data_IF_505454935101
#
_entry.id   IF_505454935101
#
_cell.length_a   1.000
_cell.length_b   1.000
_cell.length_c   1.000
_cell.angle_alpha   90.00
_cell.angle_beta   90.00
_cell.angle_gamma   90.00
#
_symmetry.space_group_name_H-M   'P 1'
#
loop_
_entity.id
_entity.type
_entity.pdbx_description
1 polymer ?
#
# COMPACT_ATOMS: atom_id res chain seq x y z
N UNK A 1 -4.45 1.84 -13.94
CA UNK A 1 -3.47 2.68 -13.27
C UNK A 1 -2.85 2.02 -12.00
N UNK A 2 -1.88 2.41 -11.43
CA UNK A 2 -1.20 1.43 -10.71
C UNK A 2 -1.16 2.45 -9.18
N UNK A 3 -1.56 1.75 -8.46
CA UNK A 3 -1.54 2.73 -6.60
C UNK A 3 -1.30 1.23 -5.94
N UNK A 4 0.02 1.93 -5.20
CA UNK A 4 1.15 2.18 -4.10
C UNK A 4 -0.01 1.88 -2.40
N UNK A 5 -0.34 0.96 -1.66
CA UNK A 5 -0.80 1.56 -0.66
C UNK A 5 0.02 1.09 0.69
N UNK A 6 0.62 1.86 1.58
CA UNK A 6 1.63 1.26 2.05
C UNK A 6 0.96 1.20 3.64
N UNK A 7 0.37 0.33 4.54
CA UNK A 7 0.00 0.43 5.94
C UNK A 7 1.35 0.43 6.80
N UNK A 8 1.49 1.57 7.03
CA UNK A 8 2.06 1.84 8.27
C UNK A 8 1.36 1.84 9.92
N UNK A 9 0.38 1.87 9.85
CA UNK A 9 -0.18 1.51 11.85
C UNK A 9 -0.20 3.15 11.63
N UNK A 10 0.22 4.47 11.75
CA UNK A 10 0.18 5.74 12.06
C UNK A 10 -0.77 6.64 11.65
N UNK A 11 -1.86 5.85 10.96
CA UNK A 11 -2.67 6.68 10.58
C UNK A 11 -3.79 6.80 11.01
N UNK A 12 -4.58 8.16 11.94
CA UNK A 12 -5.25 8.02 12.66
C UNK A 12 -6.79 7.72 12.12
N UNK A 13 -7.74 7.10 10.83
CA UNK A 13 -8.65 7.30 10.13
C UNK A 13 -8.10 6.19 9.26
N UNK A 14 -7.34 5.14 9.67
CA UNK A 14 -7.68 4.04 8.38
C UNK A 14 -8.33 3.25 7.66
N UNK A 15 -9.53 2.85 8.72
CA UNK A 15 -10.87 2.19 8.21
C UNK A 15 -11.55 3.33 7.07
N UNK A 16 -11.27 4.64 7.06
CA UNK A 16 -12.28 5.43 5.86
C UNK A 16 -11.42 5.35 4.65
N UNK A 17 -10.16 5.31 4.73
CA UNK A 17 -9.03 5.31 3.60
C UNK A 17 -9.30 3.86 3.02
N UNK A 18 -9.19 2.94 3.76
CA UNK A 18 -9.63 1.36 3.31
C UNK A 18 -10.65 1.39 2.65
N UNK A 19 -11.90 1.35 3.11
CA UNK A 19 -13.03 1.44 2.19
C UNK A 19 -12.89 2.01 0.89
N UNK A 20 -12.23 3.52 0.74
CA UNK A 20 -11.85 4.31 -0.42
C UNK A 20 -11.52 3.56 -1.01
N UNK A 21 -10.36 2.74 -1.14
CA UNK A 21 -9.33 1.61 -1.77
C UNK A 21 -10.20 0.39 -1.95
N UNK A 22 -11.25 -0.32 -1.58
CA UNK A 22 -11.81 -1.14 -2.15
C UNK A 22 -12.58 -0.64 -2.91
N UNK A 23 -12.72 0.07 -2.97
CA UNK A 23 -13.90 0.77 -4.38
C UNK A 23 -12.77 0.91 -5.30
N UNK A 24 -11.68 1.21 -5.39
CA UNK A 24 -10.70 1.50 -6.44
C UNK A 24 -10.08 0.03 -6.58
N UNK A 25 -10.16 -0.98 -6.55
CA UNK A 25 -9.75 -2.13 -6.60
C UNK A 25 -10.77 -2.68 -8.13
N UNK A 26 -11.64 -2.35 -8.37
CA UNK A 26 -12.64 -2.50 -9.72
C UNK A 26 -12.15 -1.86 -10.66
N UNK A 27 -11.29 -1.07 -10.71
CA UNK A 27 -10.44 0.10 -11.78
C UNK A 27 -8.81 -0.19 -11.61
N UNK A 28 -8.32 -0.16 -11.18
CA UNK A 28 -7.13 0.17 -10.44
C UNK A 28 -6.38 -1.00 -10.39
N UNK A 29 -4.69 -1.45 -10.71
CA UNK A 29 -4.22 -2.29 -10.06
C UNK A 29 -3.93 -1.75 -8.44
N UNK A 30 -4.26 -2.44 -7.35
CA UNK A 30 -3.42 -2.09 -6.61
C UNK A 30 -2.55 -3.27 -5.71
N UNK A 31 -0.91 -2.43 -5.28
CA UNK A 31 -0.51 -2.90 -4.54
C UNK A 31 -0.38 -2.49 -3.06
N UNK A 32 -0.96 -3.56 -2.08
CA UNK A 32 -0.83 -3.31 -0.65
C UNK A 32 -0.29 -4.22 0.24
N UNK A 33 0.54 -3.39 1.29
CA UNK A 33 2.44 -3.75 1.53
C UNK A 33 1.83 -2.85 3.19
N UNK A 34 1.93 -3.92 4.04
CA UNK A 34 1.60 -4.32 5.63
C UNK A 34 3.20 -4.08 6.15
N UNK A 35 3.51 -2.58 6.47
CA UNK A 35 4.96 -1.98 6.99
C UNK A 35 4.34 -2.42 8.36
N UNK A 36 3.65 -3.08 8.93
CA UNK A 36 3.19 -2.99 10.70
C UNK A 36 3.93 -4.57 10.71
N UNK A 37 4.05 -5.65 9.89
CA UNK A 37 4.61 -7.00 9.97
C UNK A 37 6.09 -7.01 10.75
N UNK A 38 6.04 -7.92 11.73
CA UNK A 38 7.18 -7.46 12.24
C UNK A 38 8.20 -8.98 11.91
N UNK A 39 8.23 -9.49 10.44
CA UNK A 39 8.69 -10.58 10.16
C UNK A 39 9.39 -9.81 8.43
N UNK A 40 8.75 -8.79 8.56
CA UNK A 40 9.08 -7.97 6.86
C UNK A 40 11.31 -8.31 6.85
N UNK A 41 11.79 -8.96 5.61
CA UNK A 41 12.98 -9.59 5.14
C UNK A 41 13.20 -8.12 4.23
N UNK A 42 14.33 -7.79 3.82
CA UNK A 42 15.16 -7.04 3.16
C UNK A 42 14.38 -7.59 1.34
N UNK A 43 14.43 -8.48 1.32
CA UNK A 43 13.46 -9.14 0.07
C UNK A 43 12.13 -8.34 -0.10
N UNK A 44 11.04 -7.88 1.21
CA UNK A 44 9.94 -7.95 0.83
C UNK A 44 10.40 -6.20 0.58
N UNK A 45 11.04 -5.54 1.41
CA UNK A 45 11.24 -4.09 1.26
C UNK A 45 11.79 -3.82 -0.10
N UNK A 46 12.78 -4.73 -1.02
CA UNK A 46 12.89 -4.43 -2.36
C UNK A 46 11.99 -4.99 -3.03
N UNK A 47 10.92 -5.68 -2.98
CA UNK A 47 9.75 -5.41 -3.60
C UNK A 47 8.91 -4.23 -3.58
N UNK A 48 8.71 -4.01 -2.03
CA UNK A 48 8.18 -2.90 -2.27
C UNK A 48 8.75 -1.67 -3.27
N UNK A 49 9.78 -1.58 -3.10
CA UNK A 49 10.64 -0.46 -3.56
C UNK A 49 9.96 -0.83 -5.15
N UNK A 50 10.61 -1.78 -5.80
CA UNK A 50 9.55 -2.07 -7.33
C UNK A 50 8.45 -1.65 -7.27
N UNK A 51 7.44 -1.68 -6.73
CA UNK A 51 6.13 -1.85 -6.37
C UNK A 51 6.04 -0.03 -6.43
N UNK A 52 6.35 0.37 -5.58
CA UNK A 52 6.64 2.04 -5.43
C UNK A 52 6.81 2.53 -6.81
N UNK A 53 7.75 1.99 -7.29
CA UNK A 53 8.79 2.76 -8.44
C UNK A 53 7.54 2.61 -9.88
N UNK A 54 6.85 1.90 -9.90
CA UNK A 54 6.30 1.44 -10.88
C UNK A 54 4.51 2.06 -10.60
N UNK A 55 4.47 2.34 -9.58
CA UNK A 55 3.42 3.24 -9.03
C UNK A 55 2.97 4.45 -9.85
N UNK A 56 2.22 4.98 -10.06
CA UNK A 56 1.32 6.12 -10.46
C UNK A 56 1.16 7.25 -9.51
N UNK A 57 0.83 6.51 -8.08
CA UNK A 57 0.23 6.37 -7.17
C UNK A 57 0.52 6.50 -5.37
N UNK A 58 1.36 7.03 -4.48
CA UNK A 58 1.93 6.01 -3.42
C UNK A 58 0.81 6.51 -2.10
N UNK A 59 -0.15 5.91 -1.29
CA UNK A 59 -1.48 6.03 -0.29
C UNK A 59 -0.23 5.51 1.03
N UNK A 60 -0.36 6.03 2.12
CA UNK A 60 0.44 5.91 3.05
C UNK A 60 -0.89 5.92 4.24
N UNK A 61 -1.11 5.07 4.78
CA UNK A 61 -1.87 4.67 6.06
C UNK A 61 -1.65 4.12 7.17
#
# INVERSE_FOLDING_TARGET
MNIAVLKTGLFPDAETVEAGIDHLLSSCNLYLYDATRDDLTDSDWDRVLDEILVAERLIVI
#
